data_IF_800583826620
#
_entry.id   IF_800583826620
#
_cell.length_a   1.000
_cell.length_b   1.000
_cell.length_c   1.000
_cell.angle_alpha   90.00
_cell.angle_beta   90.00
_cell.angle_gamma   90.00
#
_symmetry.space_group_name_H-M   'P 1'
#
loop_
_entity.id
_entity.type
_entity.pdbx_description
1 polymer ?
#
# COMPACT_ATOMS: atom_id res chain seq x y z
N UNK A 1 -11.50 4.87 -0.30
CA UNK A 1 -12.57 4.21 -0.33
C UNK A 1 -13.28 3.73 1.61
N UNK A 2 -13.81 2.59 1.38
CA UNK A 2 -14.83 2.48 2.18
C UNK A 2 -14.63 0.77 1.84
N UNK A 3 -14.61 0.00 3.08
CA UNK A 3 -14.67 -1.32 2.35
C UNK A 3 -16.50 -2.07 2.35
N UNK A 4 -16.37 -2.99 1.21
CA UNK A 4 -18.03 -3.53 0.83
C UNK A 4 -18.09 -4.91 1.57
N UNK A 5 -19.10 -4.99 2.52
CA UNK A 5 -19.09 -5.79 3.34
C UNK A 5 -19.27 -7.40 2.06
N UNK A 6 -18.50 -8.24 2.81
CA UNK A 6 -18.66 -9.86 2.05
C UNK A 6 -17.63 -9.63 1.21
N UNK A 7 -16.48 -8.60 0.65
CA UNK A 7 -15.52 -8.91 0.09
C UNK A 7 -14.36 -9.33 0.74
N UNK A 8 -13.70 -10.15 0.73
CA UNK A 8 -12.60 -10.85 1.26
C UNK A 8 -11.15 -10.13 1.46
N UNK A 9 -10.41 -9.57 2.48
CA UNK A 9 -8.95 -8.59 2.52
C UNK A 9 -9.09 -7.38 2.07
N UNK A 10 -8.66 -6.58 3.12
CA UNK A 10 -8.56 -5.19 2.77
C UNK A 10 -7.47 -4.78 1.69
N UNK A 11 -6.26 -5.66 0.74
CA UNK A 11 -5.99 -5.23 -0.22
C UNK A 11 -6.56 -4.97 -1.10
N UNK A 12 -7.80 -6.26 -1.76
CA UNK A 12 -8.75 -6.26 -3.00
C UNK A 12 -9.55 -4.80 -2.56
N UNK A 13 -9.97 -4.49 -1.86
CA UNK A 13 -10.59 -3.38 -1.79
C UNK A 13 -9.66 -2.12 -1.77
N UNK A 14 -8.69 -1.96 -1.47
CA UNK A 14 -7.56 -0.77 -1.57
C UNK A 14 -7.41 -0.55 -3.25
N UNK A 15 -7.27 -1.81 -4.11
CA UNK A 15 -7.20 -2.04 -5.20
C UNK A 15 -8.17 -1.62 -6.12
N UNK A 16 -9.49 -2.23 -5.46
CA UNK A 16 -10.93 -2.08 -5.93
C UNK A 16 -10.73 -0.11 -6.01
N UNK A 17 -10.90 0.84 -5.22
CA UNK A 17 -11.18 1.91 -4.54
C UNK A 17 -10.06 2.91 -5.21
N UNK A 18 -8.75 2.38 -5.04
CA UNK A 18 -8.06 3.11 -6.01
C UNK A 18 -8.02 3.30 -7.40
N UNK A 19 -8.87 2.05 -7.87
CA UNK A 19 -9.10 2.32 -10.09
C UNK A 19 -10.43 2.82 -9.63
N UNK A 20 -11.46 2.70 -8.45
CA UNK A 20 -12.65 3.49 -9.02
C UNK A 20 -12.40 5.31 -8.95
N UNK A 21 -11.62 5.63 -7.96
CA UNK A 21 -11.03 7.21 -7.54
C UNK A 21 -10.03 7.83 -8.63
N UNK A 22 -8.84 6.98 -9.21
CA UNK A 22 -7.78 7.64 -10.02
C UNK A 22 -8.41 6.82 -11.68
N UNK A 23 -9.30 5.76 -11.85
CA UNK A 23 -9.06 4.99 -13.22
C UNK A 23 -7.97 4.44 -13.23
N UNK A 24 -7.07 4.58 -12.88
CA UNK A 24 -5.38 3.27 -13.05
C UNK A 24 -5.88 2.14 -12.19
N UNK A 25 -5.12 1.11 -13.65
CA UNK A 25 -5.25 -0.15 -12.53
C UNK A 25 -3.73 -0.34 -12.01
N UNK A 26 -4.15 -0.80 -11.05
CA UNK A 26 -3.27 -1.48 -9.72
C UNK A 26 -2.80 -2.72 -9.38
N UNK A 27 -2.16 -3.14 -8.83
CA UNK A 27 -2.01 -4.24 -8.47
C UNK A 27 -0.83 -4.27 -7.12
N UNK A 28 -0.95 -4.59 -6.15
CA UNK A 28 -0.10 -4.72 -4.61
C UNK A 28 1.10 -4.99 -4.92
N UNK A 29 2.13 -3.92 -4.80
CA UNK A 29 3.48 -4.40 -5.11
C UNK A 29 4.16 -4.98 -3.60
N UNK A 30 4.75 -6.39 -3.73
CA UNK A 30 5.19 -7.03 -2.74
C UNK A 30 6.44 -5.82 -2.24
N UNK A 31 6.41 -6.04 -0.95
CA UNK A 31 7.31 -5.77 0.11
C UNK A 31 8.13 -6.25 0.71
N UNK A 32 9.21 -5.96 1.70
CA UNK A 32 9.92 -6.44 2.18
C UNK A 32 9.09 -6.08 3.93
N UNK A 33 8.74 -6.93 4.85
CA UNK A 33 8.27 -5.93 6.12
C UNK A 33 8.68 -6.92 7.26
N UNK A 34 9.41 -6.20 8.05
CA UNK A 34 9.85 -6.52 9.83
C UNK A 34 8.28 -6.82 10.63
N UNK A 35 7.66 -7.89 10.81
CA UNK A 35 6.42 -7.85 11.58
C UNK A 35 6.95 -9.25 12.49
N UNK A 36 6.10 -8.71 13.53
CA UNK A 36 5.52 -9.68 14.73
C UNK A 36 4.43 -10.99 14.27
N UNK A 37 4.36 -10.72 13.09
CA UNK A 37 3.12 -11.83 12.77
C UNK A 37 3.47 -13.31 12.69
N UNK A 38 2.43 -14.02 13.21
CA UNK A 38 2.92 -15.71 14.03
C UNK A 38 2.88 -16.10 12.31
N UNK A 39 3.94 -17.02 11.74
CA UNK A 39 3.78 -17.41 10.35
C UNK A 39 2.19 -18.96 10.63
N UNK A 40 1.46 -18.54 9.40
CA UNK A 40 0.34 -19.47 9.10
C UNK A 40 0.42 -21.28 9.32
N UNK A 41 1.55 -21.60 9.54
CA UNK A 41 1.74 -22.65 9.83
C UNK A 41 2.64 -22.91 10.82
N UNK A 42 2.21 -23.26 12.37
CA UNK A 42 2.92 -23.22 13.56
C UNK A 42 3.50 -24.36 13.42
N UNK A 43 4.83 -25.02 13.10
CA UNK A 43 5.75 -26.12 12.95
C UNK A 43 6.48 -26.28 14.62
N UNK A 44 6.60 -25.16 15.23
CA UNK A 44 7.02 -25.35 16.56
C UNK A 44 6.50 -24.06 17.16
N UNK A 45 7.46 -23.58 18.83
CA UNK A 45 7.45 -22.69 19.05
C UNK A 45 8.31 -21.47 19.03
N UNK A 46 7.29 -20.63 18.30
CA UNK A 46 8.08 -19.50 17.78
C UNK A 46 8.53 -18.52 18.76
N UNK A 47 10.00 -18.15 19.20
CA UNK A 47 10.28 -17.17 19.60
C UNK A 47 9.51 -15.66 19.33
N UNK A 48 8.95 -14.66 20.29
CA UNK A 48 8.20 -13.54 20.50
C UNK A 48 8.90 -12.25 19.89
N UNK A 49 9.85 -12.52 18.60
CA UNK A 49 10.47 -11.75 17.59
C UNK A 49 10.27 -11.02 16.46
N UNK A 50 10.52 -10.05 16.51
CA UNK A 50 10.28 -9.71 14.76
C UNK A 50 10.94 -10.25 13.63
N UNK A 51 10.18 -10.46 12.64
CA UNK A 51 11.30 -11.45 11.45
C UNK A 51 10.47 -10.74 10.11
N UNK A 52 11.71 -10.60 9.52
CA UNK A 52 11.77 -10.02 7.97
C UNK A 52 10.90 -11.47 6.98
N UNK A 53 9.49 -10.57 6.74
CA UNK A 53 8.59 -11.19 5.51
C UNK A 53 8.95 -10.63 3.89
N UNK A 54 9.91 -11.28 3.50
CA UNK A 54 9.86 -11.31 1.83
C UNK A 54 8.67 -11.05 0.86
N UNK A 55 8.91 -9.92 0.22
CA UNK A 55 7.67 -10.36 -0.59
C UNK A 55 6.20 -10.20 -0.52
N UNK A 56 6.31 -9.25 0.93
CA UNK A 56 4.73 -9.29 1.79
C UNK A 56 3.67 -8.01 0.86
N UNK A 57 2.35 -8.86 0.47
CA UNK A 57 1.36 -8.09 -0.09
C UNK A 57 0.20 -7.26 1.19
N UNK A 58 0.70 -7.22 2.59
CA UNK A 58 -0.28 -6.63 3.62
C UNK A 58 0.37 -5.36 3.91
N UNK A 59 -0.60 -4.68 4.90
CA UNK A 59 -0.59 -3.43 4.74
C UNK A 59 0.75 -2.71 5.13
N UNK A 60 1.12 -1.76 5.37
CA UNK A 60 2.76 -1.59 6.06
C UNK A 60 2.05 -0.36 7.03
N UNK A 61 1.46 0.09 7.30
CA UNK A 61 0.64 1.04 8.25
C UNK A 61 -0.95 1.05 8.19
N UNK A 62 -1.87 1.06 9.83
CA UNK A 62 -3.18 0.84 10.04
C UNK A 62 -2.69 2.83 10.76
N UNK A 63 -4.02 3.17 9.88
CA UNK A 63 -4.31 4.63 10.71
C UNK A 63 -5.41 4.56 11.59
N UNK A 64 -5.46 5.38 12.33
CA UNK A 64 -6.89 5.29 12.80
C UNK A 64 -7.18 6.93 12.86
N UNK A 65 -8.46 7.28 12.35
CA UNK A 65 -8.92 9.06 12.45
C UNK A 65 -9.73 8.60 13.43
N UNK A 66 -9.84 9.67 14.30
CA UNK A 66 -11.60 10.39 15.04
C UNK A 66 -12.31 11.17 14.03
N UNK A 67 -13.54 10.36 13.89
CA UNK A 67 -14.46 11.32 13.46
C UNK A 67 -15.33 12.60 13.88
N UNK A 68 -15.86 11.66 14.88
CA UNK A 68 -16.62 12.28 15.81
C UNK A 68 -16.65 11.74 17.42
N UNK A 69 -17.72 12.20 18.51
CA UNK A 69 -17.43 11.00 19.81
C UNK A 69 -18.10 10.14 19.15
N UNK A 70 -17.02 8.76 19.64
CA UNK A 70 -17.94 7.40 19.01
C UNK A 70 -17.16 6.63 18.10
N UNK A 71 -17.18 7.42 17.17
CA UNK A 71 -16.73 7.66 15.35
C UNK A 71 -15.19 7.35 15.16
N UNK A 72 -14.56 6.35 15.25
CA UNK A 72 -13.05 5.55 14.67
C UNK A 72 -13.40 5.21 13.09
N UNK A 73 -12.67 5.82 12.36
CA UNK A 73 -11.79 5.02 11.05
C UNK A 73 -10.78 4.66 11.40
N UNK A 74 -10.45 3.21 10.40
CA UNK A 74 -9.40 2.29 10.57
C UNK A 74 -9.30 2.49 8.90
N UNK A 75 -7.50 2.95 8.77
CA UNK A 75 -7.38 3.02 7.35
C UNK A 75 -6.51 2.33 7.23
N UNK A 76 -6.61 0.73 6.40
CA UNK A 76 -5.26 0.09 6.44
C UNK A 76 -4.72 0.83 4.57
N UNK A 77 -3.32 1.20 5.00
CA UNK A 77 -2.62 1.50 3.72
C UNK A 77 -1.22 0.50 2.68
N UNK A 78 -1.81 0.31 1.78
CA UNK A 78 -0.56 -0.83 1.04
C UNK A 78 0.05 0.00 0.16
N UNK A 79 1.53 -0.46 -0.93
CA UNK A 79 1.76 -0.22 -1.75
C UNK A 79 1.39 -0.84 -2.89
N UNK A 80 1.20 0.07 -3.64
CA UNK A 80 0.87 -0.84 -5.44
C UNK A 80 1.89 0.09 -6.30
N UNK A 81 1.87 -0.87 -7.00
CA UNK A 81 2.58 -0.17 -9.00
C UNK A 81 1.12 -0.68 -9.85
N UNK A 82 1.59 0.82 -10.66
CA UNK A 82 0.22 1.06 -11.60
C UNK A 82 0.98 -0.59 -13.14
N UNK A 83 0.19 -1.11 -13.35
CA UNK A 83 -0.33 -1.89 -14.53
C UNK A 83 0.37 -1.32 -15.70
N UNK A 84 1.10 -1.30 -16.37
CA UNK A 84 1.73 -0.76 -17.53
C UNK A 84 1.15 -1.42 -18.32
N UNK A 85 0.48 -0.78 -19.40
CA UNK A 85 -0.23 -0.98 -21.01
C UNK A 85 -1.57 -1.41 -20.76
N UNK A 86 -2.35 -1.08 -19.44
CA UNK A 86 -3.53 -1.60 -19.28
C UNK A 86 -4.04 -0.24 -19.35
N UNK A 87 -5.57 -0.29 -19.99
CA UNK A 87 -6.06 1.27 -20.44
C UNK A 87 -6.19 1.68 -18.60
N UNK A 88 -6.37 2.89 -18.92
CA UNK A 88 -6.82 3.56 -18.46
C UNK A 88 -8.34 4.28 -18.23
N UNK A 89 -9.17 3.92 -17.00
CA UNK A 89 -10.59 3.72 -17.52
C UNK A 89 -11.05 5.35 -17.70
N UNK A 90 -12.07 5.64 -17.51
CA UNK A 90 -13.29 7.05 -16.77
C UNK A 90 -13.61 6.70 -15.86
N UNK A 91 -12.94 7.16 -14.63
CA UNK A 91 -13.90 6.87 -13.07
C UNK A 91 -13.57 7.88 -12.25
N UNK A 92 -14.08 8.75 -11.68
CA UNK A 92 -14.06 9.59 -10.98
C UNK A 92 -13.71 11.22 -11.48
N UNK A 93 -13.01 10.99 -12.68
CA UNK A 93 -12.16 12.17 -13.12
C UNK A 93 -13.01 13.79 -12.68
N UNK A 94 -14.19 13.88 -12.19
CA UNK A 94 -14.46 15.33 -11.79
C UNK A 94 -14.13 15.73 -10.43
N UNK A 95 -13.89 14.66 -9.46
CA UNK A 95 -13.44 14.87 -8.38
C UNK A 95 -11.90 14.52 -7.90
N UNK A 96 -11.39 13.79 -8.86
CA UNK A 96 -9.88 13.34 -8.22
C UNK A 96 -9.32 13.88 -9.96
N UNK A 97 -7.73 14.33 -8.93
CA UNK A 97 -6.71 14.55 -10.90
C UNK A 97 -5.67 13.94 -9.99
N UNK A 98 -4.82 13.08 -11.02
CA UNK A 98 -3.51 12.01 -10.63
C UNK A 98 -2.60 12.71 -11.21
N UNK A 99 -1.73 13.10 -10.80
CA UNK A 99 -0.03 12.75 -11.34
C UNK A 99 0.62 12.02 -10.52
N UNK A 100 1.66 12.05 -11.14
CA UNK A 100 2.40 10.88 -11.07
C UNK A 100 3.92 11.70 -11.24
N UNK A 101 4.94 11.82 -9.68
CA UNK A 101 6.02 12.39 -8.78
C UNK A 101 6.91 11.58 -8.74
N UNK A 102 8.52 11.84 -8.94
CA UNK A 102 9.50 11.42 -8.19
C UNK A 102 9.36 11.93 -6.42
N UNK A 103 10.36 10.24 -5.65
CA UNK A 103 9.96 10.22 -4.48
C UNK A 103 10.13 11.43 -3.76
N UNK A 104 11.35 12.35 -4.49
CA UNK A 104 11.83 13.61 -3.55
C UNK A 104 11.40 14.65 -3.88
N UNK A 105 9.97 14.80 -4.82
CA UNK A 105 9.30 15.64 -5.59
C UNK A 105 7.61 15.58 -4.49
N UNK A 106 7.75 13.94 -4.24
CA UNK A 106 6.19 13.82 -3.24
C UNK A 106 6.05 13.89 -2.35
N UNK A 107 7.16 14.11 -1.37
CA UNK A 107 7.62 14.36 -0.21
C UNK A 107 7.72 15.97 0.61
N UNK A 108 7.98 16.73 -1.00
CA UNK A 108 7.77 18.55 -0.92
C UNK A 108 6.53 18.86 -1.25
N UNK A 109 5.62 18.14 -2.09
CA UNK A 109 4.06 18.22 -1.97
C UNK A 109 3.33 17.76 -0.75
N UNK A 110 3.42 17.01 -0.02
CA UNK A 110 2.66 16.71 0.63
C UNK A 110 2.16 17.66 1.88
N UNK A 111 1.00 17.93 1.74
CA UNK A 111 0.63 19.04 2.71
C UNK A 111 0.43 18.50 4.16
N UNK A 112 -0.36 17.17 4.81
CA UNK A 112 -0.12 16.96 5.81
C UNK A 112 0.99 15.62 5.96
N UNK A 113 1.44 15.95 7.14
CA UNK A 113 2.42 15.47 7.70
C UNK A 113 2.61 14.06 7.91
N UNK A 114 1.65 13.42 8.31
CA UNK A 114 0.75 12.43 8.54
C UNK A 114 1.18 11.00 7.35
N UNK A 115 0.49 12.38 5.94
CA UNK A 115 0.16 11.60 4.63
C UNK A 115 2.03 11.26 4.30
N UNK A 116 3.11 12.59 4.86
CA UNK A 116 4.23 12.51 4.34
C UNK A 116 5.24 11.24 5.07
N UNK A 117 5.00 11.04 6.20
CA UNK A 117 5.56 10.31 6.74
C UNK A 117 5.12 8.80 6.32
N UNK A 118 4.06 8.54 6.09
CA UNK A 118 3.66 7.44 5.53
C UNK A 118 4.44 7.00 4.23
N UNK A 119 4.40 8.09 3.10
CA UNK A 119 4.92 8.12 1.80
C UNK A 119 6.60 8.20 1.94
N UNK A 120 6.88 7.93 2.94
CA UNK A 120 8.37 8.50 3.37
C UNK A 120 8.46 6.54 3.64
N UNK A 121 7.86 6.33 4.30
CA UNK A 121 8.16 4.53 4.93
C UNK A 121 7.91 3.74 3.72
N UNK A 122 7.01 3.91 2.90
CA UNK A 122 6.59 3.40 2.07
C UNK A 122 7.61 3.10 0.35
N UNK A 123 8.01 4.34 0.53
CA UNK A 123 9.26 4.74 -0.22
C UNK A 123 11.01 3.38 0.09
N UNK A 124 11.04 4.07 1.64
CA UNK A 124 11.75 3.07 2.46
C UNK A 124 11.62 1.17 2.06
N UNK A 125 10.34 0.83 1.97
CA UNK A 125 10.31 -0.15 1.86
C UNK A 125 10.18 -0.70 0.70
N UNK A 126 9.79 -0.25 -0.19
CA UNK A 126 9.99 -0.30 -1.51
C UNK A 126 11.79 -0.29 -1.84
N UNK A 127 12.42 0.93 -1.61
CA UNK A 127 13.68 0.71 -2.04
C UNK A 127 15.09 -0.27 -1.46
N UNK A 128 14.45 -1.14 -0.17
CA UNK A 128 15.07 -2.26 0.54
C UNK A 128 14.19 -3.29 0.07
N UNK A 129 13.45 -3.25 -0.38
CA UNK A 129 13.02 -5.24 -1.51
C UNK A 129 13.39 -4.59 -2.88
N UNK A 130 13.56 -3.34 -3.53
CA UNK A 130 14.30 -3.74 -4.78
C UNK A 130 15.82 -3.96 -4.93
N UNK A 131 16.21 -3.06 -3.87
CA UNK A 131 17.50 -3.14 -3.59
C UNK A 131 18.32 -4.89 -3.42
N UNK A 132 17.72 -5.45 -2.86
CA UNK A 132 17.60 -7.01 -2.78
C UNK A 132 17.29 -7.93 -4.07
N UNK A 133 16.39 -7.20 -5.46
CA UNK A 133 16.18 -8.15 -6.51
C UNK A 133 16.64 -7.83 -7.64
N UNK A 134 17.62 -8.03 -8.13
CA UNK A 134 18.49 -7.91 -9.16
C UNK A 134 17.19 -8.57 -10.49
N UNK A 135 16.40 -8.92 -10.71
CA UNK A 135 15.45 -9.88 -11.05
C UNK A 135 14.02 -9.48 -11.89
N UNK A 136 13.43 -8.25 -11.36
CA UNK A 136 12.12 -7.88 -11.62
C UNK A 136 11.90 -7.03 -12.89
N UNK A 137 12.97 -6.51 -13.71
CA UNK A 137 12.78 -6.00 -14.81
C UNK A 137 13.78 -6.89 -16.00
N UNK A 138 13.00 -7.57 -17.15
CA UNK A 138 13.55 -8.19 -18.05
C UNK A 138 13.76 -6.85 -19.12
N UNK A 139 14.97 -6.76 -19.32
CA UNK A 139 15.43 -5.64 -20.43
C UNK A 139 14.33 -5.61 -21.43
N UNK A 140 13.61 -5.08 -22.23
CA UNK A 140 12.90 -4.53 -23.83
C UNK A 140 12.05 -5.63 -24.16
#
# INVERSE_FOLDING_TARGET
GREICGKCRHGFTAIRETTEETGIPCRLLPVNLVSRVCPAIETEHLPDQARLFKGSREPIVVQTRRLGEGEIKLIWWFVAAVNEGEPVGQHEKHKFEVDFYSYDTVLEKLTFKDDRELVKKAIELVKSSVGTAGDLFPST
#
